data_IF_468907517145
#
_entry.id   IF_468907517145
#
_cell.length_a   1.000
_cell.length_b   1.000
_cell.length_c   1.000
_cell.angle_alpha   90.00
_cell.angle_beta   90.00
_cell.angle_gamma   90.00
#
_symmetry.space_group_name_H-M   'P 1'
#
loop_
_entity.id
_entity.type
_entity.pdbx_description
1 polymer ?
#
# COMPACT_ATOMS: atom_id res chain seq x y z
N UNK A 1 -49.44 85.22 -24.18
CA UNK A 1 -49.49 83.79 -24.84
C UNK A 1 -47.85 83.63 -24.76
N UNK A 2 -47.58 82.65 -23.65
CA UNK A 2 -46.27 82.09 -22.98
C UNK A 2 -46.43 80.56 -22.41
N UNK A 3 -47.56 80.19 -22.69
CA UNK A 3 -47.50 78.87 -21.42
C UNK A 3 -47.00 77.53 -22.52
N UNK A 4 -47.18 77.26 -23.70
CA UNK A 4 -46.80 76.14 -24.40
C UNK A 4 -45.09 76.50 -24.61
N UNK A 5 -44.26 77.26 -24.55
CA UNK A 5 -42.85 77.62 -24.53
C UNK A 5 -42.41 76.65 -23.47
N UNK A 6 -42.88 76.71 -22.11
CA UNK A 6 -42.74 75.66 -20.97
C UNK A 6 -42.52 74.25 -20.87
N UNK A 7 -44.08 73.76 -21.81
CA UNK A 7 -44.28 72.40 -22.21
C UNK A 7 -42.98 72.27 -23.24
N UNK A 8 -42.83 72.90 -24.18
CA UNK A 8 -42.11 72.65 -25.10
C UNK A 8 -40.67 72.31 -24.81
N UNK A 9 -40.09 72.97 -23.66
CA UNK A 9 -38.93 72.86 -23.01
C UNK A 9 -38.65 71.49 -22.40
N UNK A 10 -39.73 71.17 -21.63
CA UNK A 10 -39.93 70.20 -20.94
C UNK A 10 -39.85 69.11 -21.67
N UNK A 11 -40.59 69.01 -22.73
CA UNK A 11 -40.63 67.99 -23.98
C UNK A 11 -39.17 68.12 -24.35
N UNK A 12 -38.38 68.69 -24.85
CA UNK A 12 -37.51 69.00 -25.83
C UNK A 12 -36.31 68.06 -24.36
N UNK A 13 -36.09 68.83 -23.00
CA UNK A 13 -35.59 68.07 -22.00
C UNK A 13 -35.67 66.51 -21.45
N UNK A 14 -36.78 66.11 -21.41
CA UNK A 14 -37.58 64.51 -21.89
C UNK A 14 -36.42 64.01 -22.79
N UNK A 15 -36.87 64.27 -23.86
CA UNK A 15 -36.25 63.47 -25.39
C UNK A 15 -34.38 63.80 -25.05
N UNK A 16 -33.43 64.70 -24.65
CA UNK A 16 -32.71 64.86 -24.00
C UNK A 16 -32.11 63.88 -23.40
N UNK A 17 -32.83 63.60 -21.91
CA UNK A 17 -32.48 62.58 -21.22
C UNK A 17 -32.62 61.26 -21.48
N UNK A 18 -33.43 61.01 -22.29
CA UNK A 18 -33.75 59.84 -22.81
C UNK A 18 -33.08 59.43 -24.28
N UNK A 19 -32.22 60.32 -24.73
CA UNK A 19 -30.80 60.36 -26.13
C UNK A 19 -29.60 59.89 -25.04
N UNK A 20 -29.80 61.03 -24.10
CA UNK A 20 -28.21 60.52 -23.21
C UNK A 20 -28.08 59.33 -22.86
N UNK A 21 -29.32 58.42 -22.15
CA UNK A 21 -29.37 57.24 -21.43
C UNK A 21 -29.34 56.37 -22.84
N UNK A 22 -29.62 56.34 -23.70
CA UNK A 22 -29.62 56.00 -25.15
C UNK A 22 -28.09 55.76 -25.37
N UNK A 23 -27.29 56.82 -25.86
CA UNK A 23 -26.25 56.77 -25.80
C UNK A 23 -25.02 56.56 -25.08
N UNK A 24 -25.35 56.37 -23.55
CA UNK A 24 -25.09 55.53 -22.54
C UNK A 24 -24.76 54.06 -22.59
N UNK A 25 -25.46 53.78 -22.58
CA UNK A 25 -26.34 52.23 -22.52
C UNK A 25 -25.53 52.35 -23.73
N UNK A 26 -25.51 52.49 -25.08
CA UNK A 26 -24.97 51.85 -26.01
C UNK A 26 -23.39 52.08 -26.00
N UNK A 27 -22.60 53.31 -25.26
CA UNK A 27 -21.25 53.57 -24.71
C UNK A 27 -20.76 52.24 -24.25
N UNK A 28 -21.81 51.51 -22.98
CA UNK A 28 -21.19 50.43 -21.80
C UNK A 28 -21.17 49.26 -23.28
N UNK A 29 -22.44 49.11 -23.75
CA UNK A 29 -22.61 48.03 -24.20
C UNK A 29 -21.18 47.69 -25.61
N UNK A 30 -20.61 48.72 -26.10
CA UNK A 30 -19.66 48.29 -26.94
C UNK A 30 -18.07 48.25 -26.09
N UNK A 31 -18.37 49.33 -24.75
CA UNK A 31 -17.09 49.01 -23.85
C UNK A 31 -17.40 48.10 -23.06
N UNK A 32 -18.08 46.77 -22.74
CA UNK A 32 -18.26 45.65 -22.28
C UNK A 32 -17.24 44.87 -23.67
N UNK A 33 -15.91 44.35 -22.50
CA UNK A 33 -14.67 43.95 -23.39
C UNK A 33 -15.32 42.52 -23.36
N UNK A 34 -15.05 41.65 -24.08
CA UNK A 34 -15.34 40.63 -24.53
C UNK A 34 -14.47 40.04 -23.58
N UNK A 35 -14.81 38.81 -22.68
CA UNK A 35 -13.72 37.79 -21.77
C UNK A 35 -13.53 36.80 -22.35
N UNK A 36 -12.20 37.09 -22.93
CA UNK A 36 -11.56 36.11 -23.73
C UNK A 36 -10.62 35.28 -23.09
N UNK A 37 -10.64 33.77 -22.92
CA UNK A 37 -9.72 32.80 -22.03
C UNK A 37 -8.80 32.45 -22.92
N UNK A 38 -8.00 31.97 -22.74
CA UNK A 38 -6.43 31.12 -23.29
C UNK A 38 -7.57 29.96 -23.73
N UNK A 39 -7.04 29.15 -25.07
CA UNK A 39 -7.84 27.37 -24.92
C UNK A 39 -6.67 26.92 -25.14
N UNK A 40 -5.90 26.97 -23.65
CA UNK A 40 -4.63 25.65 -23.08
C UNK A 40 -5.17 23.80 -23.94
N UNK A 41 -4.44 23.33 -23.98
CA UNK A 41 -4.24 22.24 -25.03
C UNK A 41 -4.24 21.13 -23.08
N UNK A 42 -5.30 20.45 -22.68
CA UNK A 42 -5.05 19.72 -21.49
C UNK A 42 -5.89 18.35 -21.81
N UNK A 43 -4.61 17.51 -21.51
CA UNK A 43 -5.15 15.94 -21.15
C UNK A 43 -6.12 15.53 -20.66
N UNK A 44 -7.15 15.52 -20.40
CA UNK A 44 -8.02 15.75 -18.94
C UNK A 44 -8.09 13.56 -19.04
N UNK A 45 -8.06 13.69 -17.76
CA UNK A 45 -8.18 11.82 -17.68
C UNK A 45 -9.44 11.70 -16.89
N UNK A 46 -10.14 10.55 -17.18
CA UNK A 46 -11.20 10.04 -16.43
C UNK A 46 -10.85 9.09 -15.72
N UNK A 47 -11.25 9.34 -14.03
CA UNK A 47 -10.80 7.47 -13.36
C UNK A 47 -12.29 7.03 -13.27
N UNK A 48 -12.28 5.61 -13.60
CA UNK A 48 -13.86 5.21 -12.82
C UNK A 48 -13.30 3.92 -12.51
N UNK A 49 -13.68 4.44 -10.87
CA UNK A 49 -13.58 3.05 -9.77
C UNK A 49 -14.47 2.29 -10.36
N UNK A 50 -14.04 0.66 -10.19
CA UNK A 50 -14.74 -0.47 -10.31
C UNK A 50 -14.21 -1.15 -9.17
N UNK A 51 -15.54 -2.09 -8.47
CA UNK A 51 -15.25 -3.15 -7.72
C UNK A 51 -15.27 -4.26 -8.62
N UNK A 52 -13.91 -5.28 -8.49
CA UNK A 52 -13.72 -6.55 -8.84
C UNK A 52 -13.43 -7.40 -7.80
N UNK A 53 -13.56 -8.63 -7.68
CA UNK A 53 -13.03 -9.65 -6.70
C UNK A 53 -11.71 -10.39 -7.56
N UNK A 54 -10.53 -10.53 -7.04
CA UNK A 54 -9.50 -10.92 -7.05
C UNK A 54 -9.62 -12.65 -6.72
N UNK A 55 -9.42 -13.24 -7.81
CA UNK A 55 -9.52 -14.73 -7.28
C UNK A 55 -8.24 -15.75 -7.76
N UNK A 56 -7.56 -16.43 -6.75
CA UNK A 56 -6.12 -16.50 -7.02
C UNK A 56 -6.84 -18.27 -7.38
N UNK A 57 -5.69 -19.05 -8.60
CA UNK A 57 -6.66 -20.35 -8.53
C UNK A 57 -5.08 -21.30 -7.84
N UNK A 58 -6.18 -21.62 -6.81
CA UNK A 58 -5.39 -22.75 -5.30
C UNK A 58 -5.74 -23.95 -5.80
N UNK A 59 -5.03 -24.63 -5.61
CA UNK A 59 -5.55 -26.43 -5.35
C UNK A 59 -5.20 -26.99 -3.73
N UNK A 60 -6.31 -27.48 -3.24
CA UNK A 60 -6.45 -27.49 -1.34
C UNK A 60 -5.67 -29.28 -1.69
N UNK A 61 -4.76 -29.04 -0.80
CA UNK A 61 -3.71 -30.11 -0.29
C UNK A 61 -4.69 -31.22 0.87
N UNK A 62 -5.07 -32.24 0.80
CA UNK A 62 -5.85 -32.69 1.60
C UNK A 62 -5.47 -33.44 2.65
N UNK A 63 -5.67 -33.24 4.00
CA UNK A 63 -4.29 -33.62 4.73
C UNK A 63 -4.74 -35.56 5.03
N UNK A 64 -3.35 -35.55 5.51
CA UNK A 64 -2.82 -37.07 5.42
C UNK A 64 -3.78 -37.70 6.76
N UNK A 65 -3.57 -39.43 6.37
CA UNK A 65 -4.56 -40.12 6.58
C UNK A 65 -4.08 -39.94 8.40
N UNK A 66 -3.27 -39.18 8.69
CA UNK A 66 -3.34 -39.30 10.38
C UNK A 66 -4.05 -38.04 10.74
N UNK A 67 -4.38 -37.62 11.97
CA UNK A 67 -5.26 -36.10 13.16
C UNK A 67 -3.66 -35.48 13.13
N UNK A 68 -2.55 -36.21 13.31
CA UNK A 68 -1.49 -35.56 14.29
C UNK A 68 -0.31 -35.25 13.03
N UNK A 69 -0.21 -33.93 12.48
CA UNK A 69 0.53 -33.45 11.32
C UNK A 69 1.74 -32.82 11.93
N UNK A 70 3.07 -32.86 11.52
CA UNK A 70 4.14 -31.93 11.66
C UNK A 70 4.29 -31.01 10.14
N UNK A 71 4.06 -29.82 10.37
CA UNK A 71 4.40 -28.87 9.02
C UNK A 71 5.68 -28.69 9.19
N UNK A 72 6.00 -29.13 7.63
CA UNK A 72 7.73 -28.61 7.27
C UNK A 72 7.66 -27.30 6.43
N UNK A 73 6.69 -26.70 6.01
CA UNK A 73 6.84 -25.92 5.38
C UNK A 73 5.79 -24.54 6.20
N UNK A 74 6.72 -23.30 5.81
CA UNK A 74 6.31 -22.28 6.45
C UNK A 74 5.00 -21.75 5.87
N UNK A 75 4.35 -20.90 6.43
CA UNK A 75 2.67 -20.18 5.46
C UNK A 75 3.54 -19.36 4.51
N UNK A 76 3.06 -19.30 3.11
CA UNK A 76 3.79 -18.38 2.26
C UNK A 76 4.93 -18.96 1.84
N UNK A 77 5.37 -19.91 2.25
CA UNK A 77 7.13 -20.57 1.52
C UNK A 77 6.02 -20.89 0.54
N UNK A 78 7.61 -21.16 -0.64
CA UNK A 78 7.49 -21.77 -2.44
C UNK A 78 8.12 -22.78 -2.36
N UNK A 79 7.40 -23.90 -2.46
CA UNK A 79 7.28 -24.78 -2.51
C UNK A 79 7.19 -25.31 -4.18
N UNK A 80 8.24 -26.61 -4.54
CA UNK A 80 8.04 -27.06 -5.77
C UNK A 80 7.39 -28.40 -5.63
N UNK A 81 6.77 -28.58 -6.79
CA UNK A 81 5.87 -29.49 -7.41
C UNK A 81 6.60 -30.78 -6.69
N UNK A 82 5.68 -31.86 -5.78
CA UNK A 82 6.12 -33.01 -5.02
C UNK A 82 7.06 -32.80 -3.70
N UNK A 83 7.43 -31.77 -3.37
CA UNK A 83 7.84 -31.40 -2.20
C UNK A 83 6.90 -31.92 -1.25
N UNK A 84 7.68 -32.57 0.19
CA UNK A 84 6.97 -32.93 1.08
C UNK A 84 6.29 -31.67 1.83
N UNK A 85 4.74 -31.45 2.31
CA UNK A 85 4.72 -30.23 2.97
C UNK A 85 4.23 -31.02 4.60
N UNK A 86 4.12 -32.01 4.54
CA UNK A 86 4.28 -32.43 6.10
C UNK A 86 4.38 -33.80 6.21
N UNK A 87 4.18 -34.41 7.39
CA UNK A 87 4.56 -35.92 7.67
C UNK A 87 3.60 -35.94 9.42
N UNK A 88 2.82 -36.45 8.18
CA UNK A 88 1.68 -37.61 9.47
C UNK A 88 2.27 -38.56 10.18
N UNK A 89 1.97 -38.88 11.87
CA UNK A 89 2.25 -39.39 12.83
C UNK A 89 0.90 -39.96 13.17
N UNK A 90 0.87 -41.52 13.51
CA UNK A 90 -0.73 -42.49 13.96
C UNK A 90 -0.59 -42.16 15.25
N UNK A 91 -0.03 -41.99 16.21
CA UNK A 91 0.04 -41.38 17.85
C UNK A 91 1.09 -40.33 18.39
N UNK A 92 0.20 -39.49 19.16
CA UNK A 92 1.24 -38.51 19.73
C UNK A 92 2.62 -38.88 20.30
N UNK A 93 2.82 -40.36 20.93
CA UNK A 93 3.84 -40.60 21.21
C UNK A 93 4.79 -41.16 20.17
N UNK A 94 4.98 -41.19 18.95
CA UNK A 94 5.09 -41.37 17.72
C UNK A 94 5.58 -40.04 17.38
N UNK A 95 5.04 -38.71 17.58
CA UNK A 95 5.64 -37.77 17.33
C UNK A 95 6.46 -37.36 18.22
N UNK A 96 6.75 -37.48 19.39
CA UNK A 96 7.44 -36.82 20.60
C UNK A 96 8.58 -37.57 20.67
N UNK A 97 8.89 -38.95 20.03
CA UNK A 97 9.87 -39.61 19.73
C UNK A 97 10.45 -39.45 18.64
N UNK A 98 9.53 -38.87 17.37
CA UNK A 98 10.50 -38.13 16.51
C UNK A 98 10.99 -37.46 16.86
N UNK A 99 10.30 -36.04 17.30
CA UNK A 99 11.07 -34.73 17.96
C UNK A 99 12.25 -34.92 18.89
N UNK A 100 12.26 -36.12 19.58
CA UNK A 100 13.44 -36.41 20.86
C UNK A 100 14.70 -36.82 19.53
N UNK A 101 14.66 -37.53 18.57
CA UNK A 101 15.35 -38.17 17.55
C UNK A 101 16.08 -37.29 16.82
N UNK A 102 15.07 -35.86 16.23
CA UNK A 102 15.59 -34.50 15.84
C UNK A 102 16.86 -33.91 16.72
N UNK A 103 16.18 -33.57 17.80
CA UNK A 103 16.86 -33.01 18.44
C UNK A 103 18.23 -33.45 18.99
N UNK A 104 17.79 -34.98 19.50
CA UNK A 104 19.79 -35.84 19.59
C UNK A 104 20.67 -35.60 18.58
N UNK A 105 19.72 -35.40 17.22
CA UNK A 105 20.67 -35.81 16.17
C UNK A 105 21.48 -34.16 15.79
N UNK A 106 20.30 -33.27 15.80
CA UNK A 106 20.99 -31.72 15.98
C UNK A 106 22.27 -31.76 17.05
N UNK A 107 22.37 -32.32 18.25
CA UNK A 107 23.48 -32.24 19.65
C UNK A 107 24.26 -32.84 19.14
N UNK A 108 24.43 -33.78 18.25
CA UNK A 108 25.49 -35.06 17.93
C UNK A 108 26.29 -33.95 16.11
N UNK A 109 25.28 -33.51 15.72
CA UNK A 109 25.93 -32.73 14.50
C UNK A 109 26.82 -31.41 15.32
N UNK A 110 25.88 -30.75 16.44
CA UNK A 110 26.90 -29.55 17.14
C UNK A 110 28.08 -29.79 17.57
N UNK A 111 27.77 -31.21 18.24
CA UNK A 111 29.19 -31.46 19.01
C UNK A 111 30.07 -31.94 18.02
N UNK A 112 30.25 -32.67 16.60
CA UNK A 112 30.50 -32.99 15.56
C UNK A 112 30.96 -31.95 15.02
N UNK A 113 30.60 -30.76 14.83
CA UNK A 113 31.01 -29.39 14.52
C UNK A 113 32.28 -28.94 15.30
N UNK A 114 32.07 -29.05 16.66
CA UNK A 114 32.77 -27.99 17.74
C UNK A 114 34.19 -29.25 17.65
N UNK A 115 33.92 -30.13 17.53
CA UNK A 115 35.03 -31.48 17.56
C UNK A 115 36.18 -30.97 16.19
N UNK A 116 35.06 -30.73 15.10
CA UNK A 116 36.24 -30.76 13.60
C UNK A 116 36.89 -29.45 13.85
N UNK A 117 35.84 -28.76 14.18
CA UNK A 117 36.82 -26.93 14.38
C UNK A 117 37.83 -27.30 15.83
N UNK A 118 38.34 -27.92 16.40
CA UNK A 118 39.27 -28.29 17.48
C UNK A 118 40.50 -27.94 16.68
N UNK A 119 40.42 -28.61 15.34
CA UNK A 119 41.85 -28.63 14.67
C UNK A 119 42.28 -27.47 14.04
N UNK A 120 41.43 -26.19 14.02
CA UNK A 120 41.19 -25.28 12.98
C UNK A 120 40.34 -23.94 13.88
N UNK A 121 40.77 -23.34 15.34
CA UNK A 121 40.36 -22.67 15.70
C UNK A 121 40.76 -21.40 14.97
N UNK A 122 39.39 -21.10 14.06
CA UNK A 122 39.46 -19.35 13.16
C UNK A 122 38.85 -18.59 13.57
N UNK A 123 39.20 -18.09 14.88
CA UNK A 123 39.02 -17.07 15.78
C UNK A 123 37.62 -15.63 15.16
N UNK A 124 38.26 -15.67 13.50
CA UNK A 124 37.27 -14.42 12.75
C UNK A 124 36.04 -15.13 12.34
N UNK A 125 36.04 -16.47 12.73
CA UNK A 125 34.50 -17.25 12.49
C UNK A 125 33.43 -17.24 13.34
N UNK A 126 34.31 -17.37 15.01
CA UNK A 126 33.68 -17.16 15.82
C UNK A 126 33.36 -15.60 16.31
N UNK A 127 34.07 -14.66 15.72
CA UNK A 127 33.70 -13.22 15.98
C UNK A 127 32.41 -12.78 14.93
N UNK A 128 32.55 -13.39 13.91
CA UNK A 128 31.16 -13.11 12.51
C UNK A 128 30.10 -13.74 13.57
N UNK A 129 29.61 -15.08 14.08
CA UNK A 129 29.32 -15.65 14.77
C UNK A 129 28.29 -14.97 15.73
N UNK A 130 29.21 -14.27 16.92
CA UNK A 130 29.11 -13.62 17.63
C UNK A 130 28.52 -12.23 17.73
N UNK A 131 28.82 -11.69 16.04
CA UNK A 131 28.16 -10.53 15.65
C UNK A 131 26.97 -10.47 14.94
N UNK A 132 26.45 -11.51 14.45
CA UNK A 132 25.13 -12.46 14.07
C UNK A 132 24.35 -12.38 14.95
N UNK A 133 25.00 -12.86 15.79
CA UNK A 133 23.87 -13.34 16.87
C UNK A 133 23.10 -12.01 17.90
N UNK A 134 24.17 -11.61 17.79
CA UNK A 134 24.45 -10.14 18.70
C UNK A 134 23.50 -9.14 17.64
N UNK A 135 23.27 -9.38 16.51
CA UNK A 135 22.66 -8.26 15.36
C UNK A 135 21.22 -8.83 15.57
N UNK A 136 20.87 -10.44 15.73
CA UNK A 136 19.67 -10.65 15.53
C UNK A 136 19.42 -10.36 17.30
N UNK A 137 19.74 -10.57 18.09
CA UNK A 137 19.02 -9.91 19.51
C UNK A 137 18.81 -8.26 19.43
N UNK A 138 19.23 -7.68 18.69
CA UNK A 138 19.22 -6.27 18.32
C UNK A 138 17.87 -5.62 17.98
N UNK A 139 17.52 -6.96 16.70
CA UNK A 139 16.67 -6.63 15.61
C UNK A 139 15.35 -7.31 16.09
N UNK A 140 15.68 -8.36 16.96
CA UNK A 140 14.45 -9.70 17.35
C UNK A 140 13.98 -8.71 18.72
N UNK A 141 14.62 -7.80 19.52
CA UNK A 141 14.22 -6.77 20.82
C UNK A 141 13.74 -5.83 19.61
N UNK A 142 13.75 -5.39 18.90
CA UNK A 142 13.46 -4.28 18.04
C UNK A 142 11.57 -4.75 17.64
N UNK A 143 11.60 -5.67 17.23
CA UNK A 143 10.23 -6.37 16.61
C UNK A 143 9.71 -6.43 17.94
N UNK A 144 10.00 -7.13 18.91
CA UNK A 144 9.06 -7.43 20.19
C UNK A 144 8.34 -5.98 20.89
N UNK A 145 9.23 -5.20 20.70
CA UNK A 145 9.01 -3.48 20.87
C UNK A 145 7.82 -2.93 19.96
N UNK A 146 7.38 -3.24 18.74
CA UNK A 146 6.83 -2.79 17.77
C UNK A 146 4.94 -3.25 17.97
N UNK A 147 5.02 -4.62 18.69
CA UNK A 147 3.82 -5.45 19.28
C UNK A 147 3.23 -5.62 19.83
N UNK A 148 3.46 -3.96 20.89
CA UNK A 148 2.18 -3.34 21.91
C UNK A 148 1.98 -2.24 21.66
N UNK A 149 0.82 -2.18 20.24
CA UNK A 149 -0.12 -1.56 20.48
C UNK A 149 -0.83 -1.96 19.56
N UNK A 150 -2.04 -2.83 19.92
CA UNK A 150 -3.68 -2.37 20.40
C UNK A 150 -4.30 -2.98 21.24
#
# INVERSE_FOLDING_TARGET
MKRNSLVSGLVLLLILMVVGYMAYYIYVAFSSPLKTAEAVLYTAEEIVSVKGYFFRDEIPVPMGKSPIQKLLVSNGEKVHKGQVLSVSYDSEEEMKVARQLEQTEQLISLLKEAVDERDSLDISQVDRNITDHLVNLVYGVEQSKSVDIN
#
